data_IF_387894026264
#
_entry.id   IF_387894026264
#
_cell.length_a   1.000
_cell.length_b   1.000
_cell.length_c   1.000
_cell.angle_alpha   90.00
_cell.angle_beta   90.00
_cell.angle_gamma   90.00
#
_symmetry.space_group_name_H-M   'P 1'
#
loop_
_entity.id
_entity.type
_entity.pdbx_description
1 polymer ?
#
# COMPACT_ATOMS: atom_id res chain seq x y z
N UNK A 1 -26.46 17.20 -0.97
CA UNK A 1 -26.19 16.11 0.70
C UNK A 1 -24.84 17.55 1.33
N UNK A 2 -25.70 17.86 2.68
CA UNK A 2 -24.36 18.45 3.12
C UNK A 2 -23.31 17.77 4.40
N UNK A 3 -22.11 18.70 4.06
CA UNK A 3 -20.96 18.46 4.46
C UNK A 3 -20.98 17.11 5.06
N UNK A 4 -21.58 17.50 6.40
CA UNK A 4 -21.48 16.33 7.83
C UNK A 4 -22.09 15.07 7.24
N UNK A 5 -23.23 14.73 6.14
CA UNK A 5 -23.62 13.67 5.49
C UNK A 5 -23.08 13.45 4.70
N UNK A 6 -21.90 14.21 3.49
CA UNK A 6 -20.98 12.49 3.20
C UNK A 6 -19.77 12.52 4.09
N UNK A 7 -19.43 13.03 5.12
CA UNK A 7 -18.61 12.63 5.78
C UNK A 7 -18.70 11.10 6.24
N UNK A 8 -19.91 11.37 7.07
CA UNK A 8 -21.02 10.42 7.78
C UNK A 8 -20.64 8.79 6.55
N UNK A 9 -21.53 9.58 5.56
CA UNK A 9 -21.28 8.25 4.27
C UNK A 9 -20.02 7.56 4.03
N UNK A 10 -19.07 8.54 4.12
CA UNK A 10 -17.67 8.00 3.64
C UNK A 10 -17.46 7.12 4.76
N UNK A 11 -17.45 7.69 6.28
CA UNK A 11 -16.96 6.46 7.38
C UNK A 11 -17.91 5.91 7.83
N UNK A 12 -18.97 5.46 7.35
CA UNK A 12 -20.00 4.07 7.14
C UNK A 12 -19.42 3.56 6.41
N UNK A 13 -18.91 3.81 5.04
CA UNK A 13 -18.86 2.90 4.21
C UNK A 13 -17.42 2.33 4.52
N UNK A 14 -16.57 3.09 5.10
CA UNK A 14 -15.15 2.51 5.22
C UNK A 14 -14.80 2.17 6.37
N UNK A 15 -16.15 1.83 7.53
CA UNK A 15 -16.35 0.67 8.15
C UNK A 15 -16.63 -0.61 7.48
N UNK A 16 -17.90 -0.28 7.08
CA UNK A 16 -18.15 -1.70 6.24
C UNK A 16 -17.22 -2.05 5.08
N UNK A 17 -16.30 -1.40 4.81
CA UNK A 17 -15.03 -2.40 4.10
C UNK A 17 -13.80 -2.93 4.94
N UNK A 18 -13.87 -2.38 6.27
CA UNK A 18 -13.19 -3.02 7.49
C UNK A 18 -13.46 -3.89 8.03
N UNK A 19 -14.80 -3.68 8.25
CA UNK A 19 -15.25 -4.86 9.36
C UNK A 19 -15.72 -6.59 8.79
N UNK A 20 -15.51 -6.46 7.40
CA UNK A 20 -15.54 -7.39 6.73
C UNK A 20 -14.85 -8.44 6.93
N UNK A 21 -15.09 -9.72 7.30
CA UNK A 21 -14.04 -10.79 7.01
C UNK A 21 -12.87 -10.86 6.11
N UNK A 22 -12.06 -11.89 6.37
CA UNK A 22 -10.74 -12.04 5.44
C UNK A 22 -11.12 -12.20 4.42
N UNK A 23 -10.99 -12.02 3.44
CA UNK A 23 -11.14 -12.82 1.80
C UNK A 23 -9.47 -12.48 1.07
N UNK A 24 -9.34 -13.94 0.54
CA UNK A 24 -7.88 -13.63 -0.47
C UNK A 24 -7.98 -12.30 -1.23
N UNK A 25 -7.23 -11.79 -1.30
CA UNK A 25 -7.62 -10.26 -1.88
C UNK A 25 -6.60 -10.04 -3.36
N UNK A 26 -7.33 -9.67 -4.02
CA UNK A 26 -6.77 -9.59 -5.64
C UNK A 26 -6.15 -8.58 -5.75
N UNK A 27 -4.89 -8.46 -5.31
CA UNK A 27 -4.12 -7.10 -6.17
C UNK A 27 -3.43 -6.87 -7.39
N UNK A 28 -3.77 -8.07 -7.95
CA UNK A 28 -2.98 -7.78 -9.62
C UNK A 28 -4.26 -8.46 -10.51
N UNK A 29 -5.10 -9.65 -10.25
CA UNK A 29 -5.76 -10.21 -10.90
C UNK A 29 -5.45 -11.36 -11.36
N UNK A 30 -4.31 -11.31 -11.10
CA UNK A 30 -3.40 -12.81 -11.51
C UNK A 30 -3.26 -13.26 -10.24
N UNK A 31 -4.09 -15.19 -10.68
CA UNK A 31 -3.93 -15.90 -9.32
C UNK A 31 -2.93 -16.38 -8.49
N UNK A 32 -1.56 -16.68 -9.12
CA UNK A 32 -0.66 -17.19 -8.67
C UNK A 32 0.02 -15.67 -7.90
N UNK A 33 0.21 -14.76 -8.66
CA UNK A 33 0.84 -13.51 -7.79
C UNK A 33 -0.15 -13.45 -6.38
N UNK A 34 -1.27 -12.97 -6.51
CA UNK A 34 -2.40 -13.09 -5.18
C UNK A 34 -1.96 -14.26 -4.40
N UNK A 35 -1.50 -15.49 -4.73
CA UNK A 35 -1.51 -16.47 -3.78
C UNK A 35 -0.44 -16.04 -3.38
N UNK A 36 0.58 -15.36 -3.75
CA UNK A 36 2.16 -15.66 -3.18
C UNK A 36 1.83 -14.18 -2.20
N UNK A 37 1.48 -12.87 -2.80
CA UNK A 37 1.50 -12.20 -1.70
C UNK A 37 0.36 -12.26 -0.72
N UNK A 38 -0.60 -13.22 -0.78
CA UNK A 38 -1.57 -13.24 0.72
C UNK A 38 -0.97 -14.38 1.61
N UNK A 39 0.12 -14.46 1.18
CA UNK A 39 0.68 -16.27 1.54
C UNK A 39 1.78 -15.40 2.78
N UNK A 40 1.13 -14.54 3.93
CA UNK A 40 2.35 -13.99 4.92
C UNK A 40 3.01 -14.96 5.66
N UNK A 41 2.19 -16.07 5.83
CA UNK A 41 3.02 -17.06 6.60
C UNK A 41 4.51 -17.17 6.00
N UNK A 42 4.64 -18.11 4.65
CA UNK A 42 5.66 -18.58 4.29
C UNK A 42 6.46 -17.35 3.79
N UNK A 43 5.94 -16.14 3.15
CA UNK A 43 6.53 -15.46 1.90
C UNK A 43 6.14 -13.96 2.98
N UNK A 44 5.84 -13.43 3.75
CA UNK A 44 5.93 -12.37 4.59
C UNK A 44 6.74 -10.91 3.43
N UNK A 45 7.50 -11.36 3.05
CA UNK A 45 8.67 -10.15 2.19
C UNK A 45 7.89 -9.47 1.10
N UNK A 46 7.04 -10.98 0.21
CA UNK A 46 6.07 -10.55 -1.04
C UNK A 46 5.28 -9.34 -0.85
N UNK A 47 4.33 -9.07 0.25
CA UNK A 47 3.57 -8.26 0.65
C UNK A 47 4.19 -6.55 0.84
N UNK A 48 5.61 -6.83 1.64
CA UNK A 48 6.44 -5.89 1.77
C UNK A 48 7.16 -5.62 0.57
N UNK A 49 7.71 -5.97 -0.22
CA UNK A 49 8.13 -6.04 -1.96
C UNK A 49 7.61 -5.37 -2.43
N UNK A 50 5.87 -5.81 -2.79
CA UNK A 50 4.82 -5.52 -3.72
C UNK A 50 4.54 -3.58 -2.68
N UNK A 51 4.59 -3.30 -2.10
CA UNK A 51 4.08 -2.26 -1.99
C UNK A 51 5.26 -1.19 -1.62
N UNK A 52 6.13 -1.41 -1.55
CA UNK A 52 7.73 -0.68 -2.00
C UNK A 52 7.67 -0.43 -3.86
N UNK A 53 6.85 -1.19 -4.62
CA UNK A 53 6.99 -1.47 -6.10
C UNK A 53 5.73 0.06 -6.34
N UNK A 54 4.60 0.17 -5.40
CA UNK A 54 3.71 0.74 -5.55
C UNK A 54 3.64 2.51 -6.00
N UNK A 55 4.63 2.79 -7.04
CA UNK A 55 5.32 4.09 -7.14
C UNK A 55 4.64 4.49 -8.94
N UNK A 56 4.30 5.16 -9.15
CA UNK A 56 3.73 6.24 -10.37
C UNK A 56 3.39 5.37 -11.11
N UNK A 57 2.72 3.68 -10.98
CA UNK A 57 2.53 2.62 -12.23
C UNK A 57 1.08 2.50 -11.72
N UNK A 58 0.12 2.03 -12.04
CA UNK A 58 -0.90 1.45 -11.67
C UNK A 58 -0.58 0.36 -10.74
N UNK A 59 -1.35 0.01 -9.76
CA UNK A 59 -1.21 -0.96 -8.48
C UNK A 59 -1.26 -2.50 -9.05
N UNK A 60 -1.85 -2.87 -9.77
CA UNK A 60 -2.21 -4.25 -10.40
C UNK A 60 -0.58 -4.41 -11.14
N UNK A 61 0.48 -3.59 -11.80
CA UNK A 61 1.40 -3.47 -12.41
C UNK A 61 2.36 -3.98 -11.59
N UNK A 62 2.31 -2.56 -9.99
CA UNK A 62 3.24 -2.95 -8.91
C UNK A 62 3.53 -4.43 -8.07
N UNK A 63 2.26 -4.04 -8.20
CA UNK A 63 1.94 -5.76 -7.43
C UNK A 63 2.25 -7.19 -7.97
N UNK A 64 2.14 -6.83 -8.95
CA UNK A 64 2.69 -8.31 -10.01
C UNK A 64 4.09 -8.62 -10.07
N UNK A 65 5.14 -7.41 -9.45
CA UNK A 65 6.23 -7.64 -9.50
C UNK A 65 7.22 -8.78 -8.98
N UNK A 66 6.60 -8.71 -7.52
CA UNK A 66 7.41 -9.85 -6.63
C UNK A 66 6.79 -11.13 -7.15
N UNK A 67 6.24 -11.34 -7.85
CA UNK A 67 5.98 -12.58 -8.48
C UNK A 67 6.70 -13.07 -9.86
N UNK A 68 6.31 -11.95 -10.94
CA UNK A 68 7.77 -11.77 -12.05
C UNK A 68 8.95 -12.17 -11.53
N UNK A 69 9.65 -11.32 -10.80
CA UNK A 69 10.83 -11.74 -10.17
C UNK A 69 10.43 -13.13 -9.49
N UNK A 70 9.66 -13.74 -9.13
CA UNK A 70 9.73 -15.23 -8.54
C UNK A 70 10.30 -16.03 -9.35
N UNK A 71 9.72 -15.86 -10.63
CA UNK A 71 9.71 -16.86 -11.63
C UNK A 71 11.02 -16.76 -12.66
N UNK A 72 11.72 -15.33 -12.51
CA UNK A 72 12.88 -15.56 -13.32
C UNK A 72 14.26 -15.79 -11.97
N UNK A 73 13.89 -16.11 -11.05
CA UNK A 73 14.63 -16.48 -9.92
C UNK A 73 14.84 -18.09 -9.17
N UNK A 74 13.51 -18.28 -10.08
CA UNK A 74 13.14 -19.92 -9.39
C UNK A 74 12.92 -20.27 -8.30
N UNK A 75 12.08 -19.27 -7.56
CA UNK A 75 11.60 -18.99 -6.32
C UNK A 75 11.10 -17.75 -5.63
N UNK A 76 11.03 -17.65 -4.30
CA UNK A 76 10.92 -16.46 -3.60
C UNK A 76 11.08 -17.20 -2.40
N UNK A 77 11.84 -17.46 -1.49
CA UNK A 77 12.87 -17.60 -0.77
C UNK A 77 13.74 -16.76 -0.07
N UNK A 78 13.43 -16.40 0.33
CA UNK A 78 14.28 -14.74 1.01
C UNK A 78 16.35 -15.43 0.90
N UNK A 79 16.04 -16.54 1.28
CA UNK A 79 17.88 -16.62 0.97
C UNK A 79 17.90 -17.07 -0.50
N UNK A 80 16.88 -16.95 -1.32
CA UNK A 80 17.48 -17.49 -2.67
C UNK A 80 17.62 -15.83 -3.17
N UNK A 81 16.52 -14.82 -2.50
CA UNK A 81 16.52 -13.74 -3.30
C UNK A 81 17.86 -13.21 -2.77
N UNK A 82 18.46 -13.27 -2.00
CA UNK A 82 20.15 -13.04 -1.29
C UNK A 82 21.12 -13.38 -1.77
N UNK A 83 20.93 -14.32 -2.48
CA UNK A 83 21.84 -15.02 -3.86
C UNK A 83 21.91 -14.14 -4.72
N UNK A 84 20.84 -13.31 -5.30
CA UNK A 84 20.90 -12.24 -6.37
C UNK A 84 21.76 -11.11 -6.05
N UNK A 85 22.52 -10.47 -7.14
CA UNK A 85 23.21 -9.16 -6.67
C UNK A 85 22.53 -8.18 -6.92
N UNK A 86 22.73 -7.01 -6.75
CA UNK A 86 21.97 -5.80 -7.88
C UNK A 86 21.93 -5.78 -9.00
N UNK A 87 23.00 -6.21 -9.61
CA UNK A 87 23.37 -6.26 -11.53
C UNK A 87 21.94 -7.24 -11.78
N UNK A 88 21.44 -8.57 -11.04
CA UNK A 88 21.01 -9.00 -11.13
C UNK A 88 19.40 -8.73 -11.44
N UNK A 89 19.31 -7.82 -10.25
CA UNK A 89 18.18 -7.52 -10.40
C UNK A 89 18.05 -6.40 -11.48
N UNK A 90 18.47 -5.77 -11.80
CA UNK A 90 18.79 -4.50 -12.80
C UNK A 90 18.46 -5.30 -13.87
N UNK A 91 19.39 -6.18 -14.02
CA UNK A 91 18.97 -6.85 -15.22
C UNK A 91 17.48 -7.17 -15.95
N UNK A 92 17.47 -8.22 -14.64
CA UNK A 92 15.32 -8.35 -14.82
C UNK A 92 14.41 -7.11 -14.95
N UNK A 93 14.37 -6.86 -14.32
CA UNK A 93 13.96 -5.23 -14.13
C UNK A 93 14.09 -4.50 -15.45
N UNK A 94 15.09 -4.64 -16.18
CA UNK A 94 15.16 -3.95 -17.59
C UNK A 94 15.02 -4.75 -18.68
N UNK A 95 15.24 -6.28 -18.26
CA UNK A 95 14.84 -7.10 -19.65
C UNK A 95 13.49 -7.39 -19.50
N UNK A 96 12.52 -7.57 -18.20
CA UNK A 96 10.64 -7.60 -18.39
C UNK A 96 10.62 -6.15 -18.19
N UNK A 97 11.24 -5.10 -18.85
CA UNK A 97 10.20 -3.96 -18.33
C UNK A 97 9.20 -3.31 -17.34
N UNK A 98 10.47 -4.09 -15.79
CA UNK A 98 9.12 -4.44 -14.54
C UNK A 98 8.25 -2.97 -14.19
N UNK A 99 9.13 -2.13 -14.47
CA UNK A 99 8.73 -0.62 -13.83
C UNK A 99 9.19 0.34 -14.84
N UNK A 100 8.67 1.50 -14.76
CA UNK A 100 9.29 2.29 -15.06
C UNK A 100 10.36 3.65 -15.01
N UNK A 101 10.65 3.18 -14.00
CA UNK A 101 11.96 3.46 -13.62
C UNK A 101 13.05 2.28 -12.91
N UNK A 102 13.54 1.53 -13.93
CA UNK A 102 13.83 0.31 -13.66
C UNK A 102 15.43 0.04 -12.56
N UNK A 103 15.72 1.03 -12.67
CA UNK A 103 17.28 0.73 -12.24
C UNK A 103 16.89 1.51 -10.71
N UNK A 104 16.00 2.31 -10.21
CA UNK A 104 15.95 3.33 -9.31
C UNK A 104 14.89 1.61 -8.47
N UNK A 105 14.01 0.93 -9.04
CA UNK A 105 13.16 0.35 -8.42
C UNK A 105 14.01 -1.34 -8.02
N UNK A 106 14.63 -2.04 -8.64
CA UNK A 106 15.99 -2.68 -9.16
C UNK A 106 16.71 -2.53 -7.31
N UNK A 107 17.00 -0.76 -7.79
CA UNK A 107 17.96 -0.87 -5.93
C UNK A 107 17.02 -0.91 -5.21
N UNK A 108 16.01 -0.36 -4.99
CA UNK A 108 15.02 -0.78 -3.79
C UNK A 108 14.01 -1.73 -3.19
N UNK A 109 14.08 -2.87 -4.41
CA UNK A 109 13.85 -3.90 -4.30
C UNK A 109 15.00 -4.78 -3.66
N UNK A 110 16.08 -4.77 -4.00
CA UNK A 110 17.51 -5.04 -3.46
C UNK A 110 17.40 -4.92 -2.04
N UNK A 111 17.71 -3.71 -1.69
CA UNK A 111 17.59 -3.24 -0.57
C UNK A 111 16.59 -3.28 0.33
N UNK A 112 15.61 -3.48 0.09
CA UNK A 112 14.31 -4.26 1.07
C UNK A 112 14.65 -5.70 1.11
N UNK A 113 15.31 -6.45 0.27
CA UNK A 113 15.63 -7.69 0.47
C UNK A 113 16.64 -7.94 1.86
N UNK A 114 17.72 -6.57 1.74
CA UNK A 114 18.86 -7.06 2.17
C UNK A 114 18.40 -6.46 4.06
N UNK A 115 17.19 -5.30 3.50
CA UNK A 115 16.79 -4.91 5.45
C UNK A 115 16.23 -5.90 5.62
N UNK A 116 15.08 -6.30 5.58
CA UNK A 116 14.37 -8.00 5.50
C UNK A 116 15.42 -8.78 6.73
N UNK A 117 16.38 -9.06 5.59
CA UNK A 117 17.08 -10.00 6.38
C UNK A 117 18.14 -9.21 7.74
N UNK A 118 18.58 -7.86 7.59
CA UNK A 118 19.48 -7.25 8.53
C UNK A 118 18.74 -7.40 10.03
N UNK A 119 17.21 -6.35 9.82
CA UNK A 119 16.74 -6.02 10.68
C UNK A 119 15.43 -6.41 10.70
N UNK A 120 15.08 -7.65 10.24
CA UNK A 120 14.05 -8.36 10.70
C UNK A 120 14.02 -9.84 10.80
N UNK A 121 15.31 -10.14 11.05
CA UNK A 121 15.40 -11.89 10.59
C UNK A 121 14.68 -12.41 10.08
N UNK A 122 15.24 -12.28 8.84
CA UNK A 122 14.77 -12.96 7.73
C UNK A 122 12.93 -12.79 7.64
N UNK A 123 12.64 -12.67 8.03
CA UNK A 123 11.20 -12.93 8.30
C UNK A 123 10.47 -10.94 8.54
N UNK A 124 9.90 -10.69 7.51
CA UNK A 124 9.45 -8.95 7.13
C UNK A 124 7.72 -9.62 7.71
N UNK A 125 7.64 -10.25 8.53
CA UNK A 125 6.10 -10.32 9.53
C UNK A 125 6.74 -9.90 10.84
N UNK A 126 8.05 -9.42 11.59
CA UNK A 126 8.24 -8.80 12.69
C UNK A 126 7.77 -7.39 12.64
N UNK A 127 7.77 -7.14 11.08
CA UNK A 127 7.41 -5.53 11.17
C UNK A 127 5.82 -5.44 11.91
N UNK A 128 5.07 -6.05 12.10
CA UNK A 128 3.60 -6.46 13.19
C UNK A 128 3.19 -7.46 13.58
N UNK A 129 3.81 -8.61 13.41
CA UNK A 129 3.29 -10.04 14.31
C UNK A 129 3.15 -9.60 15.64
N UNK A 130 3.46 -8.67 16.11
CA UNK A 130 3.74 -8.33 18.03
C UNK A 130 2.46 -7.33 18.74
N UNK A 131 1.33 -7.29 17.56
CA UNK A 131 0.14 -6.12 17.62
C UNK A 131 0.94 -4.74 17.45
N UNK A 132 1.45 -4.11 17.00
CA UNK A 132 2.31 -2.65 17.38
C UNK A 132 1.82 -1.88 17.38
N UNK A 133 1.47 -0.71 17.48
CA UNK A 133 1.27 0.59 17.41
C UNK A 133 1.24 0.61 15.75
N UNK A 134 0.19 1.22 15.34
CA UNK A 134 0.08 1.51 13.94
C UNK A 134 1.00 2.90 13.92
N UNK A 135 1.53 3.85 14.56
CA UNK A 135 2.91 4.68 14.49
C UNK A 135 3.92 3.66 14.11
N UNK A 136 4.41 2.41 15.18
CA UNK A 136 5.66 1.85 14.47
C UNK A 136 5.42 1.02 13.43
N UNK A 137 4.25 0.83 12.69
CA UNK A 137 4.43 -0.11 11.42
C UNK A 137 4.78 0.72 10.26
N UNK A 138 3.90 2.34 10.72
CA UNK A 138 4.13 3.17 9.67
C UNK A 138 5.87 3.37 9.57
N UNK A 139 6.39 3.57 10.88
CA UNK A 139 7.75 4.23 10.99
C UNK A 139 8.55 3.26 10.41
N UNK A 140 8.02 2.02 10.43
CA UNK A 140 9.45 0.72 10.30
C UNK A 140 9.27 0.44 8.75
N UNK A 141 7.56 0.82 8.18
CA UNK A 141 7.55 1.32 6.25
C UNK A 141 8.40 2.17 5.79
N UNK A 142 8.21 3.31 6.29
CA UNK A 142 9.53 4.73 6.01
C UNK A 142 11.00 4.28 6.53
N UNK A 143 11.49 3.27 6.83
CA UNK A 143 12.52 2.72 7.14
C UNK A 143 13.61 2.37 5.37
N UNK A 144 12.58 1.37 5.10
CA UNK A 144 12.49 1.34 3.52
C UNK A 144 12.64 2.32 2.48
N UNK A 145 13.95 2.05 1.75
CA UNK A 145 14.54 3.02 0.53
C UNK A 145 13.29 2.54 -0.34
N UNK A 146 13.29 4.32 -0.96
CA UNK A 146 11.88 4.49 -1.28
C UNK A 146 10.77 4.40 -1.34
N UNK A 147 10.42 4.11 0.34
CA UNK A 147 8.96 4.54 1.03
C UNK A 147 9.10 5.67 1.64
N UNK A 148 8.14 6.37 0.78
CA UNK A 148 7.83 7.70 1.68
C UNK A 148 6.66 7.68 2.57
N UNK A 149 5.64 8.50 2.90
CA UNK A 149 4.13 8.40 3.56
C UNK A 149 3.15 7.54 3.08
N UNK A 150 2.85 8.18 1.81
CA UNK A 150 1.58 7.59 1.15
C UNK A 150 1.95 6.25 1.23
N UNK A 151 3.17 5.27 0.71
CA UNK A 151 3.38 3.87 0.76
C UNK A 151 3.31 3.32 2.15
N UNK A 152 3.80 3.51 2.85
CA UNK A 152 4.08 3.60 4.50
C UNK A 152 2.98 3.51 5.34
N UNK A 153 1.85 4.44 4.91
CA UNK A 153 0.70 4.43 5.37
C UNK A 153 -0.78 3.62 4.67
N UNK A 154 -0.59 3.50 3.38
CA UNK A 154 -1.26 2.71 2.82
C UNK A 154 -0.85 0.83 3.09
N UNK A 155 0.37 0.42 3.27
CA UNK A 155 0.78 -0.70 3.53
C UNK A 155 0.48 -0.75 5.10
N UNK A 156 0.41 0.23 6.29
CA UNK A 156 -0.40 -0.33 7.65
C UNK A 156 -1.62 -0.25 7.26
N UNK A 157 -2.14 0.58 6.58
CA UNK A 157 -3.78 -0.08 6.05
C UNK A 157 -3.87 -0.96 5.66
N UNK A 158 -3.26 -1.38 4.81
CA UNK A 158 -3.90 -2.74 4.44
C UNK A 158 -3.53 -3.89 4.95
N UNK A 159 -2.72 -4.16 5.72
CA UNK A 159 -2.64 -4.90 7.30
C UNK A 159 -3.43 -5.07 8.15
N UNK A 160 -4.05 -3.69 8.59
CA UNK A 160 -5.00 -3.49 9.34
C UNK A 160 -6.35 -4.12 8.65
N UNK A 161 -6.95 -3.27 7.65
CA UNK A 161 -7.77 -3.57 6.85
C UNK A 161 -8.28 -4.67 6.32
N UNK A 162 -7.11 -5.37 4.92
CA UNK A 162 -7.28 -6.50 4.17
C UNK A 162 -7.08 -7.79 4.66
N UNK A 163 -6.09 -7.52 5.37
CA UNK A 163 -5.09 -8.70 6.06
C UNK A 163 -5.82 -9.08 7.73
N UNK A 164 -6.53 -8.35 7.71
CA UNK A 164 -7.38 -8.17 9.39
C UNK A 164 -5.73 -8.40 10.59
N UNK A 165 -4.66 -7.79 10.33
CA UNK A 165 -3.36 -7.87 10.72
C UNK A 165 -3.75 -7.01 12.45
N UNK A 166 -4.06 -7.62 13.72
CA UNK A 166 -4.57 -6.87 14.70
C UNK A 166 -3.67 -6.02 15.18
N UNK A 167 -3.98 -4.82 15.59
CA UNK A 167 -2.94 -2.84 15.69
C UNK A 167 -3.33 -2.92 17.07
N UNK A 168 -2.34 -2.35 18.06
CA UNK A 168 -2.71 -2.05 19.45
C UNK A 168 -3.74 -0.70 19.34
N UNK A 169 -3.28 0.07 18.00
CA UNK A 169 -4.37 1.44 17.71
C UNK A 169 -4.46 1.28 16.12
N UNK A 170 -5.22 2.19 15.48
CA UNK A 170 -5.14 2.89 14.41
C UNK A 170 -5.21 4.62 13.96
N UNK A 171 -4.59 4.85 15.04
CA UNK A 171 -4.59 6.63 14.94
C UNK A 171 -3.35 7.23 13.79
N UNK A 172 -2.64 6.67 13.55
CA UNK A 172 -1.56 6.76 12.83
C UNK A 172 -1.40 6.13 11.51
N UNK A 173 -2.56 5.33 11.08
CA UNK A 173 -2.89 4.91 9.71
C UNK A 173 -3.46 6.27 9.21
N UNK A 174 -2.47 6.74 8.51
CA UNK A 174 -3.93 8.08 7.56
C UNK A 174 -4.24 7.49 6.34
N UNK A 175 -4.40 8.83 5.95
CA UNK A 175 -4.80 8.34 4.79
C UNK A 175 -3.71 8.99 3.83
N UNK A 176 -3.67 7.73 2.69
CA UNK A 176 -3.20 8.31 1.45
C UNK A 176 -3.19 9.34 0.49
N UNK A 177 -1.96 10.29 0.56
CA UNK A 177 -2.08 11.45 -0.40
C UNK A 177 -1.86 11.03 -2.15
N UNK A 178 -3.10 9.81 -2.48
CA UNK A 178 -2.80 9.67 -4.09
C UNK A 178 -3.94 10.59 -4.52
N UNK A 179 -3.50 10.64 -5.73
CA UNK A 179 -4.62 11.60 -6.86
C UNK A 179 -5.74 11.29 -6.65
N UNK A 180 -6.25 10.25 -6.47
CA UNK A 180 -7.93 9.92 -6.91
C UNK A 180 -8.38 10.16 -5.83
N UNK A 181 -7.48 10.02 -4.30
CA UNK A 181 -8.01 10.39 -3.06
C UNK A 181 -7.89 11.95 -3.12
N UNK A 182 -7.03 12.97 -3.49
CA UNK A 182 -6.77 14.15 -3.09
C UNK A 182 -8.12 14.88 -4.07
N UNK A 183 -8.59 13.96 -5.29
CA UNK A 183 -9.44 15.02 -6.28
C UNK A 183 -11.03 15.01 -5.84
N UNK A 184 -11.00 13.42 -5.01
CA UNK A 184 -12.34 13.58 -4.40
C UNK A 184 -12.76 14.28 -3.73
N UNK A 185 -11.57 14.46 -2.51
CA UNK A 185 -11.97 14.91 -1.47
C UNK A 185 -11.82 16.71 -1.79
N UNK A 186 -11.26 17.36 -2.78
CA UNK A 186 -11.43 18.78 -3.63
C UNK A 186 -12.61 18.72 -3.89
N UNK A 187 -13.20 17.77 -4.45
CA UNK A 187 -14.74 17.61 -5.26
C UNK A 187 -15.38 17.50 -4.42
N UNK A 188 -15.61 16.64 -3.33
CA UNK A 188 -16.34 16.99 -2.29
C UNK A 188 -16.04 18.01 -1.31
N UNK A 189 -15.22 19.40 -1.40
CA UNK A 189 -15.27 20.43 -0.53
C UNK A 189 -14.98 20.34 0.82
N UNK A 190 -14.17 19.14 0.51
CA UNK A 190 -13.30 18.73 1.93
C UNK A 190 -12.51 19.49 2.27
N UNK A 191 -11.46 19.40 1.00
CA UNK A 191 -10.10 20.32 1.27
C UNK A 191 -10.31 21.68 0.28
N UNK A 192 -9.25 22.11 0.21
CA UNK A 192 -8.71 23.45 -0.92
C UNK A 192 -8.40 22.52 -2.18
N UNK A 193 -8.72 23.62 -3.62
CA UNK A 193 -8.13 23.05 -4.69
C UNK A 193 -6.90 23.07 -4.59
N UNK A 194 -5.57 23.77 -4.42
CA UNK A 194 -4.79 23.43 -4.29
C UNK A 194 -4.03 23.27 -3.10
N UNK A 195 -4.94 21.96 -2.20
CA UNK A 195 -4.22 21.27 -0.64
C UNK A 195 -3.20 20.26 -1.35
N UNK A 196 -2.10 20.24 -0.56
CA UNK A 196 -1.23 19.91 -0.65
C UNK A 196 -1.46 18.08 0.70
N UNK A 197 -0.60 17.32 0.23
CA UNK A 197 -1.22 15.91 0.84
C UNK A 197 -1.32 16.23 2.45
N UNK A 198 -0.53 17.28 3.00
CA UNK A 198 -0.57 17.10 4.48
C UNK A 198 -2.14 17.39 4.68
N UNK A 199 -2.27 18.80 4.16
CA UNK A 199 -4.08 19.14 4.42
C UNK A 199 -4.86 18.16 4.41
N UNK A 200 -4.71 16.86 3.22
CA UNK A 200 -6.19 15.56 3.29
C UNK A 200 -5.49 15.12 4.89
N UNK A 201 -4.21 15.01 4.77
CA UNK A 201 -3.90 13.93 6.11
C UNK A 201 -4.60 15.01 7.47
N UNK A 202 -3.95 16.20 7.50
CA UNK A 202 -4.72 16.48 8.62
C UNK A 202 -6.24 16.98 8.62
N UNK A 203 -7.05 17.09 7.61
CA UNK A 203 -8.29 16.85 7.15
C UNK A 203 -9.13 15.70 7.74
N UNK A 204 -8.62 14.87 7.23
CA UNK A 204 -9.19 13.23 7.90
C UNK A 204 -8.92 13.17 9.05
N UNK A 205 -7.52 13.31 10.07
CA UNK A 205 -7.54 13.52 11.41
C UNK A 205 -8.48 14.11 11.64
N UNK A 206 -9.08 15.40 11.45
CA UNK A 206 -10.17 16.24 12.35
C UNK A 206 -11.26 15.20 12.05
N UNK A 207 -11.52 14.99 11.11
CA UNK A 207 -13.20 14.07 10.70
C UNK A 207 -12.96 12.94 11.26
N UNK A 208 -12.04 11.99 11.57
CA UNK A 208 -11.87 10.68 12.10
C UNK A 208 -10.73 10.50 13.02
N UNK A 209 -10.44 10.89 14.01
CA UNK A 209 -9.18 10.81 14.83
C UNK A 209 -8.55 9.50 14.82
N UNK A 210 -9.71 8.48 15.54
CA UNK A 210 -9.46 7.14 15.77
C UNK A 210 -8.60 6.60 14.88
N UNK A 211 -8.96 6.95 13.56
CA UNK A 211 -8.68 5.85 12.41
C UNK A 211 -8.80 6.75 10.65
N UNK A 212 -7.80 7.77 11.03
CA UNK A 212 -7.83 8.76 9.79
C UNK A 212 -8.04 8.02 8.53
N UNK A 213 -7.12 6.87 8.18
CA UNK A 213 -7.23 6.01 7.09
C UNK A 213 -8.36 4.94 6.37
N UNK A 214 -9.60 5.69 7.16
CA UNK A 214 -10.97 4.90 7.06
C UNK A 214 -11.95 5.40 5.78
N UNK A 215 -11.00 6.40 5.54
CA UNK A 215 -11.21 7.30 3.96
C UNK A 215 -10.82 6.65 2.83
N UNK A 216 -9.48 6.11 3.39
CA UNK A 216 -9.14 5.84 2.03
C UNK A 216 -9.47 5.09 0.66
N UNK A 217 -9.96 3.76 0.86
CA UNK A 217 -10.39 2.73 0.20
C UNK A 217 -11.34 3.43 -0.67
N UNK A 218 -12.51 4.01 0.27
CA UNK A 218 -13.91 4.49 0.00
C UNK A 218 -13.43 6.02 -1.38
N UNK A 219 -12.42 6.66 -0.78
CA UNK A 219 -12.28 7.93 -1.34
C UNK A 219 -11.85 7.51 -3.25
N UNK A 220 -10.47 6.42 -2.82
CA UNK A 220 -9.66 5.80 -3.99
C UNK A 220 -10.50 4.95 -4.71
N UNK A 221 -11.06 4.36 -4.29
CA UNK A 221 -12.70 3.59 -5.38
C UNK A 221 -13.65 4.43 -6.26
N UNK A 222 -13.95 5.85 -4.97
CA UNK A 222 -14.74 6.17 -5.52
C UNK A 222 -14.16 6.92 -7.25
N UNK A 223 -12.82 7.59 -6.52
CA UNK A 223 -11.86 8.78 -7.40
C UNK A 223 -11.51 7.67 -8.72
N UNK A 224 -11.73 6.21 -8.53
CA UNK A 224 -11.02 5.81 -9.79
C UNK A 224 -12.46 5.03 -10.28
N UNK A 225 -13.59 4.97 -9.98
CA UNK A 225 -14.41 4.31 -10.61
C UNK A 225 -15.57 5.62 -11.36
N UNK A 226 -15.94 6.23 -10.46
CA UNK A 226 -16.72 7.70 -10.94
C UNK A 226 -16.47 9.03 -11.08
N UNK A 227 -15.77 9.36 -9.74
CA UNK A 227 -15.00 10.82 -9.86
C UNK A 227 -13.60 11.09 -10.71
N UNK A 228 -13.98 10.36 -11.80
CA UNK A 228 -12.73 10.57 -13.27
C UNK A 228 -11.89 12.38 -13.29
N UNK A 229 -10.49 11.69 -13.90
CA UNK A 229 -9.82 13.62 -13.98
C UNK A 229 -10.96 14.09 -15.13
N UNK A 230 -11.45 13.11 -15.67
CA UNK A 230 -12.15 13.86 -17.25
C UNK A 230 -13.61 13.12 -17.30
N UNK A 231 -14.33 13.38 -17.65
CA UNK A 231 -15.84 13.22 -17.76
C UNK A 231 -16.72 12.28 -16.62
N UNK A 232 -16.30 12.84 -15.51
CA UNK A 232 -17.21 12.03 -13.96
C UNK A 232 -18.48 11.70 -14.27
N UNK A 233 -18.86 10.52 -14.04
CA UNK A 233 -19.94 9.98 -13.72
C UNK A 233 -20.72 10.31 -12.11
N UNK A 234 -21.14 11.56 -12.71
CA UNK A 234 -22.05 12.03 -11.54
C UNK A 234 -23.68 11.99 -10.94
N UNK A 235 -23.75 10.94 -12.18
CA UNK A 235 -25.48 10.98 -12.19
C UNK A 235 -25.54 10.08 -11.01
#
# INVERSE_FOLDING_TARGET
MGQKAIVDFLIKRGEELFVQPYQKIRFTGNNQADTLLNNLEEYPHAYVLACIMDRQIKAERAWLIPYEISQEVGGFELYKLLSCDLDKFREIFVRRSLHRFNDTMAQYFHLAIHRIHKSYDDNASNIWKDSPRSATIVRRFLRFDGVGIKIATMAANILARDFKIPLADKICIDISPDVQVMRVFTRLGLINQNAGGDELIYCARELNPDYPGIFDLSAWDIGRKWCRPTNPKCG
#
